data_IF_969289558047
#
_entry.id   IF_969289558047
#
_cell.length_a   1.000
_cell.length_b   1.000
_cell.length_c   1.000
_cell.angle_alpha   90.00
_cell.angle_beta   90.00
_cell.angle_gamma   90.00
#
_symmetry.space_group_name_H-M   'P 1'
#
loop_
_entity.id
_entity.type
_entity.pdbx_description
1 polymer ?
#
# COMPACT_ATOMS: atom_id res chain seq x y z
N UNK A 1 -25.95 -18.55 6.28
CA UNK A 1 -25.38 -18.09 6.09
C UNK A 1 -25.60 -16.72 5.83
N UNK A 2 -24.61 -15.81 6.52
CA UNK A 2 -24.15 -14.62 6.61
C UNK A 2 -24.36 -14.07 4.91
N UNK A 3 -25.51 -13.48 4.81
CA UNK A 3 -25.29 -12.77 3.40
C UNK A 3 -24.30 -11.51 3.21
N UNK A 4 -24.09 -11.18 1.73
CA UNK A 4 -22.44 -10.28 1.52
C UNK A 4 -22.26 -9.08 2.12
N UNK A 5 -22.47 -8.69 3.54
CA UNK A 5 -22.40 -7.64 4.43
C UNK A 5 -20.95 -7.61 4.83
N UNK A 6 -20.14 -6.56 4.74
CA UNK A 6 -19.29 -6.23 5.11
C UNK A 6 -19.56 -6.28 7.11
N UNK A 7 -18.23 -6.12 7.66
CA UNK A 7 -18.16 -5.95 9.19
C UNK A 7 -18.67 -4.56 8.85
N UNK A 8 -18.22 -3.33 8.09
CA UNK A 8 -18.64 -2.05 8.65
C UNK A 8 -20.05 -1.88 8.16
N UNK A 9 -20.71 -2.73 7.59
CA UNK A 9 -22.18 -2.47 6.99
C UNK A 9 -22.67 -3.29 8.55
N UNK A 10 -22.15 -4.38 9.11
CA UNK A 10 -22.76 -4.88 10.06
C UNK A 10 -23.20 -3.69 11.32
N UNK A 11 -22.06 -3.02 11.85
CA UNK A 11 -21.69 -1.87 12.14
C UNK A 11 -22.33 -0.87 12.05
N UNK A 12 -22.55 -0.19 10.97
CA UNK A 12 -23.66 0.80 10.68
C UNK A 12 -24.88 0.61 11.16
N UNK A 13 -25.49 -0.41 10.83
CA UNK A 13 -26.93 -1.02 11.07
C UNK A 13 -27.32 -1.27 12.60
N UNK A 14 -26.13 -2.14 13.08
CA UNK A 14 -26.11 -1.52 14.62
C UNK A 14 -26.60 -0.10 15.47
N UNK A 15 -25.47 0.37 14.78
CA UNK A 15 -25.40 1.97 15.34
C UNK A 15 -26.74 2.87 15.53
N UNK A 16 -26.94 2.39 13.80
CA UNK A 16 -28.39 3.03 13.45
C UNK A 16 -29.64 3.10 14.19
N UNK A 17 -29.94 1.14 14.93
CA UNK A 17 -31.01 0.98 15.35
C UNK A 17 -30.63 1.49 16.81
N UNK A 18 -30.01 1.63 17.83
CA UNK A 18 -28.91 2.02 18.74
C UNK A 18 -29.71 3.30 18.53
N UNK A 19 -29.04 4.32 17.74
CA UNK A 19 -29.70 5.89 17.70
C UNK A 19 -30.95 5.65 17.54
N UNK A 20 -31.95 5.12 16.89
CA UNK A 20 -33.50 5.20 16.72
C UNK A 20 -33.93 4.76 17.79
N UNK A 21 -33.44 4.02 18.68
CA UNK A 21 -34.17 3.19 19.95
C UNK A 21 -34.04 4.76 21.23
N UNK A 22 -32.55 4.91 21.06
CA UNK A 22 -32.00 6.31 21.73
C UNK A 22 -32.81 7.20 21.51
N UNK A 23 -33.21 7.67 19.97
CA UNK A 23 -34.19 8.98 19.75
C UNK A 23 -35.26 8.36 20.46
N UNK A 24 -35.78 7.58 20.12
CA UNK A 24 -37.52 7.12 20.59
C UNK A 24 -37.96 7.37 21.92
N UNK A 25 -36.66 7.02 22.95
CA UNK A 25 -36.92 7.35 24.32
C UNK A 25 -36.50 8.90 24.86
N UNK A 26 -35.53 9.13 23.96
CA UNK A 26 -35.61 10.96 24.14
C UNK A 26 -36.85 11.45 24.08
N UNK A 27 -37.48 11.07 22.93
CA UNK A 27 -38.89 11.66 22.53
C UNK A 27 -39.75 11.40 23.66
N UNK A 28 -39.48 10.33 24.00
CA UNK A 28 -40.64 10.08 25.01
C UNK A 28 -40.46 10.61 26.04
N UNK A 29 -39.39 10.94 26.99
CA UNK A 29 -38.77 11.78 27.79
C UNK A 29 -39.15 13.24 27.96
N UNK A 30 -38.98 13.65 26.81
CA UNK A 30 -39.03 14.74 26.03
C UNK A 30 -41.41 15.27 26.31
N UNK A 31 -41.59 14.39 25.96
CA UNK A 31 -43.09 14.74 26.54
C UNK A 31 -43.69 13.95 27.68
N UNK A 32 -42.77 13.37 28.47
CA UNK A 32 -43.60 13.43 30.03
C UNK A 32 -43.03 14.74 30.57
N UNK A 33 -41.95 15.30 30.31
CA UNK A 33 -41.46 16.44 30.90
C UNK A 33 -42.15 17.71 30.57
N UNK A 34 -42.91 17.41 29.14
CA UNK A 34 -43.47 18.40 28.85
C UNK A 34 -45.16 18.50 29.66
N UNK A 35 -45.41 17.08 29.88
CA UNK A 35 -46.99 16.47 30.97
C UNK A 35 -46.82 17.10 32.14
N UNK A 36 -45.38 16.78 32.98
CA UNK A 36 -45.43 16.94 34.18
C UNK A 36 -45.44 18.96 33.90
N UNK A 37 -44.87 19.19 33.44
CA UNK A 37 -44.62 21.06 33.86
C UNK A 37 -45.96 21.69 34.00
N UNK A 38 -46.93 20.71 32.53
CA UNK A 38 -48.24 21.13 32.38
C UNK A 38 -48.86 21.43 33.68
N UNK A 39 -48.65 19.77 34.08
CA UNK A 39 -49.71 19.66 35.54
C UNK A 39 -49.31 20.31 37.06
N UNK A 40 -48.02 20.48 36.38
CA UNK A 40 -47.54 21.45 37.73
C UNK A 40 -47.52 22.82 37.83
N UNK A 41 -48.01 23.19 36.80
CA UNK A 41 -48.72 24.66 36.50
C UNK A 41 -50.33 24.26 37.20
N UNK A 42 -50.95 23.54 36.84
CA UNK A 42 -51.85 23.53 37.05
C UNK A 42 -52.22 23.19 38.32
N UNK A 43 -51.31 22.23 39.04
CA UNK A 43 -51.60 22.43 40.63
C UNK A 43 -51.12 23.81 41.18
N UNK A 44 -50.34 24.38 40.79
CA UNK A 44 -49.95 26.03 40.97
C UNK A 44 -51.43 26.72 41.14
N UNK A 45 -51.99 26.66 39.92
CA UNK A 45 -53.51 27.15 39.90
C UNK A 45 -54.30 27.04 40.78
N UNK A 46 -54.53 26.09 41.02
CA UNK A 46 -55.74 25.18 41.51
C UNK A 46 -55.28 25.62 43.18
N UNK A 47 -53.73 25.37 43.30
CA UNK A 47 -53.24 26.16 44.99
C UNK A 47 -53.92 27.20 45.06
N UNK A 48 -53.42 28.50 44.06
CA UNK A 48 -53.40 30.03 44.64
C UNK A 48 -55.20 29.60 44.85
N UNK A 49 -56.05 29.15 43.51
CA UNK A 49 -58.09 29.50 44.05
C UNK A 49 -58.02 28.81 45.54
N UNK A 50 -57.48 27.75 45.74
CA UNK A 50 -58.11 26.82 47.08
C UNK A 50 -57.61 28.15 48.26
N UNK A 51 -56.49 29.08 48.05
CA UNK A 51 -56.50 29.28 49.01
C UNK A 51 -57.67 31.25 49.32
N UNK A 52 -57.48 31.42 48.00
CA UNK A 52 -58.76 32.57 47.81
C UNK A 52 -59.90 31.47 48.18
N UNK A 53 -60.35 30.59 48.47
CA UNK A 53 -61.63 30.07 48.94
C UNK A 53 -61.37 30.02 50.14
N UNK A 54 -60.46 29.40 50.62
CA UNK A 54 -59.94 29.62 52.10
C UNK A 54 -60.36 30.89 52.34
N UNK A 55 -59.72 31.88 52.40
CA UNK A 55 -59.76 33.27 52.53
C UNK A 55 -61.12 33.66 52.80
N UNK A 56 -61.60 33.36 51.70
CA UNK A 56 -63.64 34.05 51.85
C UNK A 56 -64.33 32.87 52.57
N UNK A 57 -63.99 31.56 53.17
CA UNK A 57 -64.39 30.90 54.11
C UNK A 57 -65.41 29.87 52.76
N UNK A 58 -65.02 29.76 51.84
CA UNK A 58 -65.56 28.66 51.72
C UNK A 58 -64.70 27.32 51.32
N UNK A 59 -65.09 26.54 52.69
CA UNK A 59 -64.35 25.44 52.99
C UNK A 59 -65.02 24.05 51.83
N UNK A 60 -66.21 24.39 51.67
CA UNK A 60 -66.76 22.88 50.90
C UNK A 60 -65.58 23.47 49.37
N UNK A 61 -65.81 24.51 48.58
CA UNK A 61 -64.93 25.27 47.49
C UNK A 61 -63.88 24.49 47.84
N UNK A 62 -62.80 24.90 48.72
CA UNK A 62 -61.16 24.71 48.99
C UNK A 62 -61.36 23.09 49.07
N UNK A 63 -61.88 22.44 49.87
CA UNK A 63 -61.83 21.15 49.59
C UNK A 63 -61.90 20.08 48.55
N UNK A 64 -62.48 21.00 47.77
CA UNK A 64 -62.96 20.15 46.46
C UNK A 64 -61.85 20.43 45.44
N UNK A 65 -60.82 21.57 45.58
CA UNK A 65 -59.71 21.48 45.02
C UNK A 65 -58.64 21.07 45.73
N UNK A 66 -58.66 20.98 46.78
CA UNK A 66 -57.77 19.96 47.23
C UNK A 66 -57.66 18.35 46.72
N UNK A 67 -59.02 18.00 46.87
CA UNK A 67 -59.16 16.59 46.38
C UNK A 67 -58.34 16.47 44.82
N UNK A 68 -58.62 17.49 44.03
CA UNK A 68 -58.11 17.68 42.57
C UNK A 68 -56.84 17.46 42.48
N UNK A 69 -56.26 18.48 43.66
CA UNK A 69 -54.60 18.64 43.90
C UNK A 69 -54.10 17.44 44.06
N UNK A 70 -54.76 16.48 44.78
CA UNK A 70 -54.42 15.49 45.19
C UNK A 70 -54.11 14.62 43.89
N UNK A 71 -54.78 14.42 43.28
CA UNK A 71 -54.71 13.64 41.74
C UNK A 71 -54.09 13.99 40.84
N UNK A 72 -53.80 15.27 40.91
CA UNK A 72 -52.56 15.86 40.26
C UNK A 72 -51.22 15.47 40.32
N UNK A 73 -51.14 15.55 41.70
CA UNK A 73 -50.23 15.21 42.47
C UNK A 73 -49.45 13.68 42.07
N UNK A 74 -50.09 12.45 42.43
CA UNK A 74 -49.95 11.15 41.98
C UNK A 74 -49.96 11.21 40.57
N UNK A 75 -50.42 12.18 39.59
CA UNK A 75 -50.18 11.70 38.29
C UNK A 75 -48.43 12.04 37.86
N UNK A 76 -48.08 13.22 38.91
CA UNK A 76 -46.91 13.77 39.05
C UNK A 76 -45.86 12.98 38.94
N UNK A 77 -46.16 12.55 39.92
CA UNK A 77 -45.36 11.23 40.68
C UNK A 77 -45.58 10.20 39.97
N UNK A 78 -46.37 9.53 39.19
CA UNK A 78 -46.17 8.45 37.95
C UNK A 78 -45.28 8.73 37.13
N UNK A 79 -45.70 9.98 36.42
CA UNK A 79 -44.58 10.80 35.43
C UNK A 79 -43.66 10.83 35.92
N UNK A 80 -42.91 11.06 37.08
CA UNK A 80 -41.54 11.15 37.49
C UNK A 80 -40.62 9.82 37.77
N UNK A 81 -41.71 8.68 37.77
CA UNK A 81 -41.26 7.34 37.61
C UNK A 81 -41.03 7.01 36.58
N UNK A 82 -41.84 7.40 35.55
CA UNK A 82 -42.11 7.04 33.96
C UNK A 82 -40.68 7.61 33.59
N UNK A 83 -40.46 9.01 33.49
CA UNK A 83 -39.60 9.42 33.54
C UNK A 83 -38.03 8.90 33.69
N UNK A 84 -37.84 8.51 34.56
CA UNK A 84 -36.64 7.82 35.88
C UNK A 84 -36.77 6.17 34.97
N UNK A 85 -37.57 5.62 34.43
CA UNK A 85 -37.89 4.74 33.88
C UNK A 85 -37.22 4.57 32.48
N UNK A 86 -37.70 5.70 31.84
CA UNK A 86 -37.07 5.82 30.27
C UNK A 86 -35.49 6.09 30.55
N UNK A 87 -34.84 6.98 31.42
CA UNK A 87 -33.57 7.51 31.57
C UNK A 87 -32.52 6.56 32.30
N UNK A 88 -32.99 5.63 32.59
CA UNK A 88 -32.37 4.01 33.27
C UNK A 88 -31.87 3.29 31.98
N UNK A 89 -32.98 3.19 30.98
CA UNK A 89 -32.94 2.79 29.62
C UNK A 89 -32.01 3.44 28.61
N UNK A 90 -32.12 4.33 28.77
CA UNK A 90 -30.58 5.04 27.67
C UNK A 90 -28.98 4.32 27.95
N UNK A 91 -28.32 3.72 27.21
CA UNK A 91 -27.08 3.44 27.24
C UNK A 91 -27.81 1.53 27.64
N UNK A 92 -28.44 1.58 28.14
CA UNK A 92 -28.75 0.16 28.26
C UNK A 92 -29.17 -1.10 27.26
N UNK A 93 -27.91 -1.13 26.53
CA UNK A 93 -28.97 -2.42 24.98
C UNK A 93 -29.55 -3.25 25.39
N UNK A 94 -30.67 -3.21 25.83
CA UNK A 94 -31.59 -4.23 26.66
C UNK A 94 -32.88 -4.12 25.37
N UNK A 95 -32.03 -4.80 24.28
CA UNK A 95 -32.72 -5.64 23.32
C UNK A 95 -31.76 -6.17 22.21
N UNK A 96 -30.57 -5.55 22.02
CA UNK A 96 -29.61 -5.50 20.29
C UNK A 96 -28.74 -6.39 21.20
N UNK A 97 -28.69 -7.23 21.85
CA UNK A 97 -27.81 -8.63 21.97
C UNK A 97 -27.68 -9.65 20.73
N UNK A 98 -28.80 -9.66 19.95
CA UNK A 98 -28.36 -10.48 18.40
C UNK A 98 -27.94 -9.50 17.45
N UNK A 99 -28.09 -8.69 17.45
CA UNK A 99 -27.57 -7.34 16.34
C UNK A 99 -25.94 -7.36 16.85
N UNK A 100 -25.71 -7.47 18.03
CA UNK A 100 -24.08 -7.43 19.07
C UNK A 100 -23.74 -8.87 17.97
N UNK A 101 -24.44 -9.86 18.36
CA UNK A 101 -23.69 -11.40 18.24
C UNK A 101 -23.37 -10.97 16.72
N UNK A 102 -24.20 -10.58 15.60
CA UNK A 102 -24.40 -10.27 14.49
C UNK A 102 -23.04 -9.25 14.16
N UNK A 103 -22.41 -8.62 15.06
CA UNK A 103 -21.28 -7.50 14.82
C UNK A 103 -19.98 -8.52 15.19
N UNK A 104 -20.20 -9.27 16.07
CA UNK A 104 -19.22 -10.36 17.03
C UNK A 104 -19.08 -11.74 15.74
N UNK A 105 -19.80 -12.08 14.90
CA UNK A 105 -19.55 -13.05 14.40
C UNK A 105 -19.14 -12.51 12.64
N UNK A 106 -19.26 -11.08 12.18
CA UNK A 106 -18.57 -10.79 11.57
C UNK A 106 -17.26 -9.95 11.87
N UNK A 107 -17.11 -9.59 12.64
CA UNK A 107 -15.52 -9.11 12.86
C UNK A 107 -14.45 -10.45 12.68
N UNK A 108 -15.20 -11.91 13.74
CA UNK A 108 -14.31 -12.89 13.89
C UNK A 108 -14.18 -13.47 12.22
N UNK A 109 -15.08 -13.08 11.46
CA UNK A 109 -14.92 -13.33 9.92
C UNK A 109 -14.08 -12.30 9.03
N UNK A 110 -14.24 -11.38 9.64
CA UNK A 110 -13.35 -10.22 9.14
C UNK A 110 -11.57 -10.70 9.28
N UNK A 111 -11.55 -11.30 10.31
CA UNK A 111 -10.04 -11.17 11.26
C UNK A 111 -9.57 -12.39 10.19
N UNK A 112 -10.14 -13.53 10.21
CA UNK A 112 -9.77 -14.88 9.73
C UNK A 112 -9.30 -14.48 7.69
N UNK A 113 -10.48 -13.71 7.95
CA UNK A 113 -10.22 -13.17 6.10
C UNK A 113 -8.70 -12.41 6.03
N UNK A 114 -8.38 -11.67 7.28
CA UNK A 114 -7.45 -10.51 7.19
C UNK A 114 -6.21 -11.48 7.15
N UNK A 115 -6.07 -12.65 7.93
CA UNK A 115 -4.90 -13.56 8.66
C UNK A 115 -4.71 -14.34 7.13
N UNK A 116 -5.65 -14.98 6.68
CA UNK A 116 -5.26 -15.72 5.18
C UNK A 116 -4.92 -14.83 4.10
N UNK A 117 -5.36 -13.55 4.09
CA UNK A 117 -4.45 -12.83 2.89
C UNK A 117 -3.54 -12.42 3.55
N UNK A 118 -2.82 -11.89 4.95
CA UNK A 118 -1.66 -11.62 4.89
C UNK A 118 -0.03 -13.02 4.84
N UNK A 119 -1.07 -14.50 5.24
CA UNK A 119 -0.18 -15.31 5.02
C UNK A 119 0.11 -15.60 3.25
N UNK A 120 -1.14 -15.54 2.56
CA UNK A 120 -0.89 -15.66 1.23
C UNK A 120 -0.36 -14.63 0.62
N UNK A 121 -0.71 -13.30 0.92
CA UNK A 121 0.62 -12.49 0.48
C UNK A 121 2.22 -12.62 0.94
N UNK A 122 2.34 -13.05 2.35
CA UNK A 122 3.89 -13.54 2.81
C UNK A 122 4.03 -14.80 1.60
N UNK A 123 3.57 -15.73 1.18
CA UNK A 123 3.83 -16.71 0.30
C UNK A 123 4.47 -16.31 -0.44
N UNK A 124 3.48 -14.94 -1.02
CA UNK A 124 4.05 -14.44 -2.77
C UNK A 124 5.25 -13.90 -2.95
N UNK A 125 5.57 -13.35 -1.59
CA UNK A 125 6.80 -12.39 -1.56
C UNK A 125 8.08 -13.81 -1.63
N UNK A 126 7.78 -14.90 -0.52
CA UNK A 126 8.56 -15.68 -0.58
C UNK A 126 8.86 -15.98 -1.50
N UNK A 127 7.78 -16.35 -2.85
CA UNK A 127 7.85 -17.10 -4.41
C UNK A 127 8.62 -15.89 -5.28
N UNK A 128 8.21 -15.07 -4.88
CA UNK A 128 8.66 -13.98 -6.22
C UNK A 128 10.27 -13.06 -5.52
N UNK A 129 10.79 -13.48 -4.15
CA UNK A 129 11.81 -13.40 -3.90
C UNK A 129 13.40 -14.63 -4.01
N UNK A 130 12.69 -15.65 -4.46
CA UNK A 130 13.17 -17.03 -5.21
C UNK A 130 13.07 -16.59 -6.45
N UNK A 131 12.27 -16.43 -6.92
CA UNK A 131 12.19 -15.88 -8.72
C UNK A 131 13.16 -15.13 -8.79
N UNK A 132 13.02 -14.08 -7.78
CA UNK A 132 14.55 -13.07 -8.49
C UNK A 132 15.70 -13.64 -8.25
N UNK A 133 16.14 -14.49 -6.96
CA UNK A 133 17.48 -15.37 -7.11
C UNK A 133 17.73 -16.25 -8.42
N UNK A 134 16.91 -16.98 -8.61
CA UNK A 134 17.08 -17.71 -9.98
C UNK A 134 17.30 -16.77 -10.53
N UNK A 135 16.88 -15.43 -11.53
CA UNK A 135 17.14 -14.59 -12.31
C UNK A 135 18.24 -14.33 -12.14
N UNK A 136 18.59 -14.04 -10.65
CA UNK A 136 19.68 -13.22 -11.00
C UNK A 136 20.92 -14.43 -11.37
N UNK A 137 21.21 -15.63 -10.61
CA UNK A 137 21.92 -16.91 -11.19
C UNK A 137 21.96 -16.55 -12.90
N UNK A 138 20.57 -16.94 -13.07
CA UNK A 138 21.00 -17.15 -14.81
C UNK A 138 21.11 -15.92 -15.75
N UNK A 139 21.24 -14.35 -15.21
CA UNK A 139 22.13 -13.60 -15.80
C UNK A 139 23.24 -13.72 -15.39
N UNK A 140 23.86 -13.73 -14.15
CA UNK A 140 25.32 -14.22 -14.03
C UNK A 140 25.95 -15.30 -14.94
N UNK A 141 25.22 -16.36 -14.85
CA UNK A 141 25.74 -17.57 -15.59
C UNK A 141 25.45 -16.78 -17.27
N UNK A 142 24.42 -16.40 -18.11
CA UNK A 142 24.66 -15.89 -19.21
C UNK A 142 26.06 -14.28 -19.47
N UNK A 143 26.32 -13.46 -18.35
CA UNK A 143 27.08 -12.53 -18.37
C UNK A 143 28.60 -13.50 -18.30
N UNK A 144 28.93 -14.40 -17.69
CA UNK A 144 29.93 -15.48 -17.43
C UNK A 144 30.27 -16.17 -19.65
N UNK A 145 29.07 -16.51 -19.57
CA UNK A 145 29.18 -17.19 -20.81
C UNK A 145 28.96 -16.19 -22.18
N UNK A 146 28.79 -15.16 -22.29
CA UNK A 146 29.41 -13.82 -22.61
C UNK A 146 30.42 -13.46 -22.57
N UNK A 147 31.23 -13.67 -21.44
CA UNK A 147 32.51 -13.42 -21.68
C UNK A 147 33.08 -14.17 -22.01
N UNK A 148 32.85 -15.71 -21.74
CA UNK A 148 33.45 -16.66 -22.71
C UNK A 148 34.17 -16.47 -23.91
N UNK A 149 32.92 -16.69 -24.60
CA UNK A 149 32.38 -16.18 -26.01
C UNK A 149 33.20 -15.34 -26.59
N UNK A 150 33.26 -13.83 -25.62
CA UNK A 150 33.69 -12.31 -26.53
C UNK A 150 35.19 -12.98 -26.49
N UNK A 151 35.69 -13.66 -25.83
CA UNK A 151 37.04 -13.96 -25.63
C UNK A 151 37.82 -14.60 -26.21
N UNK A 152 37.18 -15.73 -26.11
CA UNK A 152 37.59 -17.23 -27.24
C UNK A 152 37.10 -16.61 -28.58
N UNK A 153 37.36 -16.73 -29.60
CA UNK A 153 37.48 -16.44 -31.08
C UNK A 153 37.40 -17.88 -31.30
N UNK A 154 37.16 -18.54 -32.38
CA UNK A 154 36.84 -19.65 -33.32
C UNK A 154 38.88 -19.53 -34.04
N UNK A 155 39.72 -18.30 -34.16
CA UNK A 155 40.70 -18.12 -34.76
C UNK A 155 42.07 -18.55 -33.68
N UNK A 156 41.48 -18.24 -32.72
CA UNK A 156 41.91 -18.73 -30.61
C UNK A 156 42.37 -19.95 -31.19
N UNK A 157 41.36 -20.71 -30.69
CA UNK A 157 40.95 -22.33 -30.74
C UNK A 157 41.77 -22.89 -31.79
N UNK A 158 41.83 -22.42 -32.89
CA UNK A 158 42.76 -23.10 -34.25
C UNK A 158 43.87 -22.29 -34.60
N UNK A 159 44.71 -21.34 -33.60
CA UNK A 159 45.85 -21.28 -33.64
C UNK A 159 47.05 -22.54 -33.66
N UNK A 160 46.90 -23.59 -32.75
CA UNK A 160 47.74 -25.04 -33.24
C UNK A 160 47.53 -25.27 -34.23
N UNK A 161 46.93 -25.01 -35.64
CA UNK A 161 46.64 -25.61 -36.34
C UNK A 161 47.40 -25.16 -37.60
N UNK A 162 47.66 -23.87 -37.18
CA UNK A 162 48.76 -22.37 -38.00
C UNK A 162 49.42 -23.08 -39.16
N UNK A 163 50.35 -23.84 -38.48
CA UNK A 163 51.32 -25.02 -38.82
C UNK A 163 51.29 -25.76 -39.86
N UNK A 164 50.11 -26.23 -39.84
CA UNK A 164 49.27 -27.33 -40.57
C UNK A 164 49.06 -27.07 -42.32
N UNK A 165 48.24 -25.72 -41.95
CA UNK A 165 47.62 -24.90 -42.98
C UNK A 165 48.86 -24.43 -43.84
N UNK A 166 49.76 -23.60 -43.28
CA UNK A 166 51.10 -23.07 -44.02
C UNK A 166 52.18 -23.53 -42.91
N UNK A 167 53.43 -23.97 -43.22
CA UNK A 167 54.83 -24.27 -42.88
C UNK A 167 55.38 -22.71 -42.48
N UNK A 168 55.11 -21.43 -43.37
CA UNK A 168 55.70 -20.39 -42.66
C UNK A 168 55.01 -20.38 -41.51
N UNK A 169 53.70 -20.15 -40.80
CA UNK A 169 52.78 -19.95 -40.30
C UNK A 169 54.11 -20.41 -38.51
N UNK A 170 54.76 -21.06 -38.52
CA UNK A 170 55.03 -21.68 -37.70
C UNK A 170 56.21 -20.37 -36.89
N UNK A 171 56.57 -19.85 -37.82
CA UNK A 171 57.77 -18.36 -37.33
C UNK A 171 56.60 -17.32 -36.92
N UNK A 172 54.87 -17.31 -36.84
CA UNK A 172 54.28 -16.20 -37.17
C UNK A 172 54.00 -15.95 -35.22
N UNK A 173 53.92 -14.72 -34.91
CA UNK A 173 52.81 -14.53 -33.74
C UNK A 173 51.82 -15.08 -33.73
N UNK A 174 50.95 -15.30 -32.29
CA UNK A 174 49.49 -15.25 -32.17
C UNK A 174 48.82 -14.72 -33.05
N UNK A 175 49.25 -13.19 -32.90
CA UNK A 175 47.86 -12.30 -33.50
C UNK A 175 47.76 -12.36 -35.46
N UNK A 176 49.51 -12.94 -35.53
CA UNK A 176 49.25 -13.08 -36.74
C UNK A 176 48.63 -14.69 -37.60
N UNK A 177 48.87 -15.63 -36.68
CA UNK A 177 48.58 -16.91 -36.48
C UNK A 177 47.09 -16.77 -36.25
N UNK A 178 46.31 -15.77 -35.62
CA UNK A 178 44.35 -15.61 -35.97
C UNK A 178 44.06 -15.06 -36.92
N UNK A 179 44.99 -14.11 -37.56
CA UNK A 179 44.65 -13.39 -38.77
C UNK A 179 44.96 -14.28 -39.83
N UNK A 180 45.64 -15.01 -40.10
CA UNK A 180 45.56 -15.93 -40.87
C UNK A 180 44.58 -17.43 -41.06
N UNK A 181 44.35 -17.87 -40.04
CA UNK A 181 43.27 -18.32 -39.69
C UNK A 181 42.16 -18.17 -40.43
N UNK A 182 41.28 -16.53 -39.70
CA UNK A 182 40.77 -15.89 -40.16
C UNK A 182 40.65 -16.19 -41.62
N UNK A 183 41.67 -15.38 -42.21
CA UNK A 183 41.61 -15.33 -44.08
C UNK A 183 41.63 -17.09 -44.20
N UNK A 184 42.14 -18.07 -43.67
CA UNK A 184 42.03 -19.43 -44.30
C UNK A 184 40.22 -19.96 -44.35
N UNK A 185 39.73 -19.51 -43.08
CA UNK A 185 38.39 -19.60 -42.74
C UNK A 185 37.79 -19.31 -43.50
N UNK A 186 37.71 -17.92 -44.07
CA UNK A 186 36.82 -16.98 -45.07
C UNK A 186 37.32 -17.37 -46.69
N UNK A 187 37.60 -18.88 -46.33
CA UNK A 187 38.08 -19.23 -48.21
C UNK A 187 38.53 -18.09 -48.61
N UNK A 188 39.44 -17.07 -48.17
CA UNK A 188 40.47 -16.05 -49.02
C UNK A 188 41.75 -17.09 -49.01
N UNK A 189 42.55 -16.47 -50.16
CA UNK A 189 43.77 -17.14 -50.40
C UNK A 189 44.70 -16.47 -49.69
N UNK A 190 45.54 -17.32 -49.03
CA UNK A 190 46.42 -17.31 -48.08
C UNK A 190 47.82 -16.07 -48.53
N UNK A 191 47.93 -16.58 -49.60
CA UNK A 191 48.87 -15.93 -50.61
C UNK A 191 49.27 -14.40 -50.31
N UNK A 192 47.71 -13.64 -49.81
CA UNK A 192 47.75 -12.57 -49.58
C UNK A 192 47.89 -12.34 -48.45
N UNK A 193 48.26 -12.99 -47.59
CA UNK A 193 48.73 -12.58 -46.05
C UNK A 193 50.12 -12.53 -45.95
N UNK A 194 50.81 -13.60 -46.90
CA UNK A 194 52.08 -13.55 -46.98
C UNK A 194 53.14 -13.09 -47.86
N UNK A 195 52.48 -12.35 -49.35
CA UNK A 195 53.20 -11.65 -49.78
C UNK A 195 53.05 -9.96 -48.91
N UNK A 196 52.70 -9.68 -48.08
CA UNK A 196 53.60 -8.46 -47.68
C UNK A 196 54.93 -8.78 -47.03
N UNK A 197 56.00 -9.12 -48.28
CA UNK A 197 57.41 -9.01 -47.70
C UNK A 197 58.51 -8.65 -48.42
N UNK A 198 57.68 -8.03 -49.47
CA UNK A 198 58.95 -7.15 -50.63
C UNK A 198 58.65 -5.51 -50.91
N UNK A 199 58.61 -4.71 -50.19
CA UNK A 199 58.67 -2.99 -50.10
C UNK A 199 59.23 -2.37 -49.39
N UNK A 200 60.58 -3.00 -48.07
CA UNK A 200 61.24 -2.31 -47.73
C UNK A 200 62.60 -1.77 -48.99
N UNK A 201 61.95 -0.44 -49.26
CA UNK A 201 63.15 0.24 -49.61
C UNK A 201 63.52 1.14 -48.63
N UNK A 202 64.71 0.56 -48.24
CA UNK A 202 65.83 1.62 -47.57
C UNK A 202 65.43 2.81 -47.56
N UNK A 203 65.92 3.46 -46.20
CA UNK A 203 66.08 4.97 -46.66
C UNK A 203 67.17 6.27 -47.87
N UNK A 204 66.85 6.68 -49.12
CA UNK A 204 67.37 7.17 -49.56
C UNK A 204 67.86 8.06 -48.44
N UNK A 205 69.23 8.44 -48.38
CA UNK A 205 69.40 9.49 -47.84
C UNK A 205 70.17 10.54 -49.15
N UNK A 206 68.94 11.61 -48.48
CA UNK A 206 69.35 12.70 -50.07
C UNK A 206 69.71 13.56 -48.42
N UNK A 207 70.93 14.37 -48.75
CA UNK A 207 71.20 15.04 -48.25
C UNK A 207 71.39 16.50 -48.77
N UNK A 208 70.36 17.46 -48.01
CA UNK A 208 70.18 18.76 -48.48
C UNK A 208 68.97 19.85 -47.16
N UNK A 209 70.12 20.03 -46.66
CA UNK A 209 70.09 21.20 -45.46
C UNK A 209 68.72 21.96 -44.15
N UNK A 210 68.99 22.13 -43.60
CA UNK A 210 68.25 22.35 -42.41
C UNK A 210 67.04 23.34 -42.46
N UNK A 211 65.98 23.19 -41.67
CA UNK A 211 65.37 24.73 -41.73
C UNK A 211 63.70 24.15 -41.51
N UNK A 212 62.88 23.40 -40.63
CA UNK A 212 61.98 24.06 -40.20
C UNK A 212 61.40 22.59 -38.87
N UNK A 213 61.46 23.53 -37.87
CA UNK A 213 60.90 22.68 -36.69
C UNK A 213 59.23 22.99 -36.71
N UNK A 214 58.75 21.53 -36.35
CA UNK A 214 57.46 21.60 -36.14
C UNK A 214 56.86 21.30 -35.24
N UNK A 215 56.73 21.96 -34.34
CA UNK A 215 55.61 21.93 -33.03
C UNK A 215 54.99 20.85 -32.50
N UNK A 216 55.10 20.40 -31.76
CA UNK A 216 54.38 18.93 -30.99
C UNK A 216 53.25 19.30 -30.27
N UNK A 217 51.80 19.53 -30.53
CA UNK A 217 50.33 19.69 -29.53
C UNK A 217 49.97 18.75 -29.49
N UNK A 218 49.85 18.53 -28.33
CA UNK A 218 49.27 16.71 -27.21
C UNK A 218 47.81 17.58 -27.70
N UNK A 219 46.59 16.00 -27.67
CA UNK A 219 44.96 16.77 -28.39
C UNK A 219 44.88 16.64 -26.28
N UNK A 220 43.81 17.63 -26.53
CA UNK A 220 43.10 18.03 -25.14
C UNK A 220 42.03 17.37 -24.91
N UNK A 221 42.27 16.91 -23.08
CA UNK A 221 41.26 15.86 -22.20
C UNK A 221 40.40 16.97 -22.32
N UNK A 222 39.07 16.30 -23.13
CA UNK A 222 38.09 16.62 -22.47
C UNK A 222 36.51 15.48 -22.26
N UNK A 223 36.06 15.59 -21.27
CA UNK A 223 35.75 15.92 -19.96
C UNK A 223 34.89 14.91 -19.26
N UNK A 224 35.25 14.11 -18.11
CA UNK A 224 34.38 13.77 -17.84
C UNK A 224 33.75 14.09 -16.17
N UNK A 225 32.29 14.93 -16.19
CA UNK A 225 32.11 15.91 -15.20
C UNK A 225 31.28 14.34 -14.67
N UNK A 226 31.87 14.19 -12.86
CA UNK A 226 31.17 13.18 -11.73
C UNK A 226 30.02 14.45 -11.26
N UNK A 227 28.89 13.87 -11.46
CA UNK A 227 27.61 14.55 -10.57
C UNK A 227 28.11 14.02 -8.70
N UNK A 228 28.40 14.98 -7.77
CA UNK A 228 28.52 14.60 -6.89
C UNK A 228 26.67 14.12 -6.03
N UNK A 229 27.00 13.63 -4.78
CA UNK A 229 25.87 13.04 -4.05
C UNK A 229 25.24 14.53 -3.57
#
# INVERSE_FOLDING_TARGET
>A
MFGNKTLQQHVNEFLSKVNEQEGKIRSKIEELEFLFDSLTDKVKVQTAAMIELEIAGDNAGAEKIMKSNRQLRLQIDEIKDSIQGYRSQLGQGYQLGKELDKVKAAAIQADKDRVERVNNLHKQGEQLAQQIADLKMKREQVMLDWRVSYSRTTEMDLVGIASYIDPRATALSLTEKETLIRKWMSGETIEDFFSKSDEYKGPIISIGDPGTSVEYRPPQHGGNSIPQV
#
